data_IF_927742607440
#
_entry.id   IF_927742607440
#
_cell.length_a   1.000
_cell.length_b   1.000
_cell.length_c   1.000
_cell.angle_alpha   90.00
_cell.angle_beta   90.00
_cell.angle_gamma   90.00
#
_symmetry.space_group_name_H-M   'P 1'
#
loop_
_entity.id
_entity.type
_entity.pdbx_description
1 polymer ?
#
# COMPACT_ATOMS: atom_id res chain seq x y z
N UNK A 1 5.87 20.51 7.72
CA UNK A 1 4.76 19.03 7.55
C UNK A 1 4.26 18.35 8.85
N UNK A 2 3.32 18.11 9.03
CA UNK A 2 2.73 17.35 10.25
C UNK A 2 3.73 16.36 10.72
N UNK A 3 3.75 15.83 11.98
CA UNK A 3 4.09 14.77 12.58
C UNK A 3 3.64 13.23 11.84
N UNK A 4 2.61 13.39 11.30
CA UNK A 4 1.73 12.20 10.84
C UNK A 4 2.00 12.26 9.21
N UNK A 5 3.03 12.91 8.84
CA UNK A 5 2.93 13.19 7.33
C UNK A 5 4.14 11.86 6.95
N UNK A 6 3.77 11.82 5.40
CA UNK A 6 4.73 10.35 4.73
C UNK A 6 4.40 11.18 3.51
N UNK A 7 5.46 11.01 2.37
CA UNK A 7 5.22 11.22 1.13
C UNK A 7 4.54 10.17 0.34
N UNK A 8 4.56 9.04 0.68
CA UNK A 8 3.97 8.37 -0.47
C UNK A 8 2.68 8.83 -1.13
N UNK A 9 1.37 8.72 -0.02
CA UNK A 9 0.29 8.77 -0.79
C UNK A 9 0.14 10.55 -1.87
N UNK A 10 1.52 11.19 -1.89
CA UNK A 10 1.78 11.67 -3.01
C UNK A 10 2.60 11.73 -4.22
N UNK A 11 3.22 10.63 -4.15
CA UNK A 11 4.44 10.22 -4.85
C UNK A 11 4.26 9.01 -5.40
N UNK A 12 3.70 7.81 -5.07
CA UNK A 12 3.50 6.40 -4.99
C UNK A 12 2.40 5.51 -5.33
N UNK A 13 2.60 5.45 -6.16
CA UNK A 13 1.06 4.13 -6.95
C UNK A 13 1.68 2.51 -6.99
N UNK A 14 1.16 1.82 -6.13
CA UNK A 14 0.91 0.94 -5.09
C UNK A 14 0.08 -0.61 -5.71
N UNK A 15 0.33 -1.63 -6.89
CA UNK A 15 -0.70 -2.49 -6.99
C UNK A 15 -0.34 -4.04 -6.11
N UNK A 16 -1.50 -4.52 -5.53
CA UNK A 16 -1.65 -5.97 -5.55
C UNK A 16 -1.33 -6.60 -7.11
N UNK A 17 -0.54 -7.94 -7.47
CA UNK A 17 -0.92 -9.39 -8.34
C UNK A 17 -2.25 -9.37 -9.27
N UNK A 18 -3.30 -8.92 -8.66
CA UNK A 18 -4.67 -9.33 -8.62
C UNK A 18 -5.05 -7.39 -9.72
N UNK A 19 -4.13 -6.65 -9.46
CA UNK A 19 -4.26 -5.03 -10.12
C UNK A 19 -5.05 -3.80 -8.73
N UNK A 20 -5.46 -5.06 -7.68
CA UNK A 20 -6.03 -4.17 -6.44
C UNK A 20 -4.80 -2.99 -6.55
N UNK A 21 -5.84 -1.63 -6.09
CA UNK A 21 -4.39 -0.56 -5.42
C UNK A 21 -4.52 -0.30 -4.09
N UNK A 22 -3.38 0.11 -3.93
CA UNK A 22 -2.73 0.24 -2.26
C UNK A 22 -2.87 1.69 -2.52
N UNK A 23 -3.24 1.77 -0.97
CA UNK A 23 -2.81 3.57 -0.56
C UNK A 23 -0.94 3.67 -0.50
N UNK A 24 -0.15 2.43 -0.04
CA UNK A 24 1.31 2.26 -0.27
C UNK A 24 1.53 0.81 -0.25
N UNK A 25 2.88 0.43 -0.30
CA UNK A 25 3.18 -0.44 -0.06
C UNK A 25 2.75 -1.61 0.76
N UNK A 26 3.08 -0.80 1.69
CA UNK A 26 3.04 -1.61 3.37
C UNK A 26 1.82 -0.93 4.10
N UNK A 27 1.13 -0.06 3.59
CA UNK A 27 -0.67 -0.22 3.57
C UNK A 27 -1.13 -1.23 4.33
N UNK A 28 -1.62 -1.66 5.85
CA UNK A 28 -2.28 -2.75 6.10
C UNK A 28 -3.56 -3.20 5.24
N UNK A 29 -2.47 -4.60 4.72
CA UNK A 29 -2.80 -5.23 3.47
C UNK A 29 -3.44 -6.82 4.18
N UNK A 30 -2.45 -7.20 4.82
CA UNK A 30 -1.97 -8.85 5.58
C UNK A 30 -1.90 -8.84 6.89
N UNK A 31 -3.02 -9.08 8.12
CA UNK A 31 -2.99 -9.45 8.98
C UNK A 31 -2.12 -9.22 10.16
N UNK A 32 -1.96 -8.06 10.29
CA UNK A 32 -0.93 -7.55 11.14
C UNK A 32 -1.09 -7.34 12.54
N UNK A 33 -2.31 -8.00 12.88
CA UNK A 33 -3.02 -8.06 13.84
C UNK A 33 -3.57 -6.62 14.55
N UNK A 34 -3.87 -5.52 13.23
CA UNK A 34 -4.47 -4.33 14.00
C UNK A 34 -5.78 -4.11 14.02
N UNK A 35 -6.22 -4.50 12.63
CA UNK A 35 -7.49 -4.53 12.13
C UNK A 35 -8.06 -5.65 11.57
N UNK A 36 -9.31 -6.07 11.87
CA UNK A 36 -10.34 -7.36 11.43
C UNK A 36 -10.34 -6.86 9.88
N UNK A 37 -10.16 -5.79 9.49
CA UNK A 37 -10.09 -5.26 7.77
C UNK A 37 -9.22 -5.35 7.60
N UNK A 38 -8.63 -6.86 6.63
CA UNK A 38 -7.58 -6.94 5.92
C UNK A 38 -7.47 -6.60 4.97
N UNK A 39 -8.80 -5.90 4.48
CA UNK A 39 -8.88 -4.45 3.06
C UNK A 39 -8.45 -2.94 3.41
N UNK A 40 -8.16 -2.79 4.61
CA UNK A 40 -7.87 -1.14 4.70
C UNK A 40 -6.79 -0.43 3.80
N UNK A 41 -5.87 -1.15 3.87
CA UNK A 41 -4.85 -0.22 2.97
C UNK A 41 -5.45 -0.64 1.24
N UNK A 42 -5.87 -1.32 0.71
CA UNK A 42 -6.75 -1.06 -0.64
C UNK A 42 -7.50 0.22 -0.55
N UNK A 43 -7.39 0.79 -1.62
CA UNK A 43 -7.83 1.73 -2.59
C UNK A 43 -9.41 1.35 -2.17
N UNK A 44 -10.50 2.46 -2.02
CA UNK A 44 -11.44 2.05 -2.29
C UNK A 44 -12.91 2.99 -2.47
N UNK A 45 -13.01 3.02 -3.99
CA UNK A 45 -14.76 3.77 -3.69
C UNK A 45 -16.17 2.86 -3.96
N UNK A 46 -16.55 3.63 -2.91
CA UNK A 46 -18.14 2.62 -2.54
C UNK A 46 -18.17 1.67 -1.67
N UNK A 47 -16.89 1.16 -0.76
CA UNK A 47 -16.41 0.07 0.09
C UNK A 47 -16.04 -0.52 -1.14
N UNK A 48 -15.65 -0.79 -2.30
CA UNK A 48 -14.96 -1.91 -3.29
C UNK A 48 -13.99 -1.82 -3.62
N UNK A 49 -13.10 -2.58 -3.67
CA UNK A 49 -11.55 -2.30 -3.90
C UNK A 49 -11.39 -1.76 -5.57
N UNK A 50 -10.73 -0.77 -5.71
CA UNK A 50 -10.33 -0.28 -6.77
C UNK A 50 -8.99 -1.12 -7.75
N UNK A 51 -9.59 -1.12 -8.51
CA UNK A 51 -8.70 -2.16 -9.50
C UNK A 51 -8.18 -1.02 -10.61
N UNK A 52 -6.77 -1.21 -11.38
CA UNK A 52 -6.17 -1.00 -12.53
C UNK A 52 -6.68 -1.41 -13.94
N UNK A 53 -8.02 -2.61 -14.25
CA UNK A 53 -8.41 -3.48 -14.75
C UNK A 53 -9.53 -2.32 -15.26
N UNK A 54 -10.10 -1.99 -13.93
CA UNK A 54 -11.41 -1.50 -14.20
C UNK A 54 -11.81 0.45 -13.93
N UNK A 55 -10.48 0.69 -13.71
CA UNK A 55 -10.40 2.18 -13.14
C UNK A 55 -8.89 2.57 -13.77
N UNK A 56 -9.03 4.32 -14.31
CA UNK A 56 -7.87 4.72 -14.99
C UNK A 56 -7.01 4.83 -13.37
N UNK A 57 -5.83 5.11 -13.61
CA UNK A 57 -4.67 6.05 -12.83
C UNK A 57 -5.64 7.16 -12.19
N UNK A 58 -5.87 7.91 -12.78
CA UNK A 58 -6.52 9.69 -12.46
C UNK A 58 -7.49 9.20 -11.62
N UNK A 59 -8.39 8.23 -12.08
CA UNK A 59 -9.78 8.09 -10.86
C UNK A 59 -9.21 6.88 -9.51
N UNK A 60 -8.30 6.53 -9.51
CA UNK A 60 -7.40 5.82 -8.80
C UNK A 60 -6.47 6.87 -7.67
N UNK A 61 -6.03 7.50 -7.99
CA UNK A 61 -5.12 8.83 -7.75
C UNK A 61 -5.69 9.61 -6.61
N UNK A 62 -7.05 10.09 -7.83
CA UNK A 62 -7.99 11.09 -6.99
C UNK A 62 -9.15 10.56 -6.50
N UNK A 63 -9.55 9.24 -5.98
CA UNK A 63 -10.41 8.40 -5.21
C UNK A 63 -10.65 9.35 -3.88
N UNK A 64 -11.82 9.06 -3.70
CA UNK A 64 -12.24 9.72 -1.76
C UNK A 64 -11.04 8.98 -1.03
N UNK A 65 -10.80 7.48 -1.19
CA UNK A 65 -9.72 7.17 0.05
C UNK A 65 -8.43 7.91 -0.08
N UNK A 66 -8.02 8.26 -1.46
CA UNK A 66 -6.61 8.55 -1.65
C UNK A 66 -6.64 10.21 -1.22
N UNK A 67 -8.15 11.11 -1.62
CA UNK A 67 -7.71 12.36 -1.05
C UNK A 67 -8.16 12.64 0.15
N UNK A 68 -8.87 11.55 1.08
CA UNK A 68 -8.92 11.59 2.26
C UNK A 68 -7.52 11.60 3.13
N UNK A 69 -6.74 10.48 3.08
CA UNK A 69 -5.57 9.90 3.49
C UNK A 69 -4.66 11.02 3.25
N UNK A 70 -4.69 11.86 2.14
CA UNK A 70 -3.60 13.03 2.23
C UNK A 70 -4.27 14.28 3.00
N UNK A 71 -5.27 14.60 3.17
CA UNK A 71 -6.20 15.40 4.39
C UNK A 71 -5.87 14.99 5.55
N UNK A 72 -6.01 13.94 5.84
CA UNK A 72 -5.98 13.72 7.41
C UNK A 72 -4.52 13.42 8.16
N UNK A 73 -3.37 13.18 6.51
CA UNK A 73 -2.28 13.79 6.69
C UNK A 73 -1.20 15.08 7.13
N UNK A 74 -2.17 15.82 6.56
CA UNK A 74 -2.03 17.13 6.77
C UNK A 74 -2.55 17.75 7.50
N UNK A 75 -3.71 17.01 8.54
CA UNK A 75 -4.19 17.27 9.32
C UNK A 75 -3.85 16.96 11.01
N UNK A 76 -2.55 16.03 10.75
CA UNK A 76 -1.92 15.43 11.62
C UNK A 76 -3.14 14.27 12.20
N UNK A 77 -3.31 14.02 11.30
CA UNK A 77 -4.54 12.66 11.81
C UNK A 77 -3.68 11.49 10.89
N UNK A 78 -4.01 10.44 11.84
CA UNK A 78 -3.14 9.21 11.58
C UNK A 78 -4.25 8.49 10.44
N UNK A 79 -4.22 8.33 9.54
CA UNK A 79 -4.95 7.27 8.48
C UNK A 79 -4.94 5.92 9.20
N UNK A 80 -6.15 5.65 8.87
CA UNK A 80 -6.40 4.10 9.35
C UNK A 80 -5.56 3.21 8.29
N UNK A 81 -5.39 3.20 7.52
CA UNK A 81 -4.21 2.51 6.71
C UNK A 81 -2.97 1.98 6.37
N UNK A 82 -2.39 3.45 7.79
CA UNK A 82 -1.09 3.81 8.06
C UNK A 82 -0.59 3.55 9.42
N UNK A 83 -1.52 2.81 10.33
CA UNK A 83 -1.44 2.35 12.10
C UNK A 83 -0.12 1.59 11.91
N UNK A 84 0.08 0.81 11.13
CA UNK A 84 1.41 -0.35 11.00
C UNK A 84 2.55 0.73 11.47
N UNK A 85 2.56 1.43 10.54
CA UNK A 85 4.05 2.43 10.80
C UNK A 85 4.16 3.06 12.10
N UNK A 86 3.31 3.71 12.53
CA UNK A 86 2.65 4.30 13.56
C UNK A 86 3.32 3.37 15.04
N UNK A 87 2.57 2.02 14.74
CA UNK A 87 3.28 1.27 15.85
C UNK A 87 4.49 0.63 15.82
N UNK A 88 5.23 0.61 14.68
CA UNK A 88 6.46 -0.04 14.34
C UNK A 88 7.68 1.06 15.29
N UNK A 89 6.63 2.94 14.82
CA UNK A 89 7.24 3.78 15.52
C UNK A 89 7.76 3.88 16.96
N UNK A 90 6.14 3.33 17.66
CA UNK A 90 5.87 3.62 18.74
C UNK A 90 6.73 2.48 19.66
N UNK A 91 7.30 1.38 19.13
CA UNK A 91 8.00 0.08 19.50
C UNK A 91 9.26 0.44 19.31
N UNK A 92 9.60 1.49 18.88
CA UNK A 92 10.99 1.96 18.42
C UNK A 92 12.12 1.45 17.51
N UNK A 93 10.96 1.06 16.57
CA UNK A 93 11.20 0.60 14.92
C UNK A 93 11.20 1.61 13.96
N UNK A 94 12.42 1.41 13.30
CA UNK A 94 12.53 2.59 12.15
C UNK A 94 11.38 1.93 11.00
N UNK A 95 10.37 2.74 10.87
CA UNK A 95 9.01 2.69 10.24
C UNK A 95 9.27 2.97 8.54
N UNK A 96 8.58 1.73 7.52
CA UNK A 96 8.91 2.57 6.02
C UNK A 96 8.66 3.55 5.98
N UNK A 97 7.57 4.79 6.52
CA UNK A 97 7.50 5.61 6.52
C UNK A 97 8.52 6.67 6.54
N UNK A 98 9.44 6.51 7.76
CA UNK A 98 10.20 7.16 8.05
C UNK A 98 11.70 7.10 7.13
N UNK A 99 11.62 6.01 6.90
CA UNK A 99 12.44 5.69 5.87
C UNK A 99 12.56 6.35 4.94
N UNK A 100 11.01 6.28 4.21
CA UNK A 100 10.64 6.84 2.48
C UNK A 100 10.68 8.27 2.42
N UNK A 101 10.50 8.69 3.60
CA UNK A 101 10.22 10.28 4.14
C UNK A 101 11.92 10.79 3.77
N UNK A 102 13.04 10.16 4.30
CA UNK A 102 14.12 10.74 4.07
C UNK A 102 15.01 10.13 3.00
N UNK A 103 14.69 9.37 2.24
CA UNK A 103 14.80 8.98 0.58
C UNK A 103 14.28 10.03 -0.29
N UNK A 104 13.09 10.35 -0.16
CA UNK A 104 12.12 11.14 -0.97
C UNK A 104 12.30 12.30 -0.73
N UNK A 105 12.72 13.08 0.31
CA UNK A 105 12.95 14.57 0.55
C UNK A 105 14.50 15.11 0.35
N UNK A 106 15.18 13.91 -0.09
CA UNK A 106 16.29 13.89 -0.58
C UNK A 106 16.58 14.10 -2.37
N UNK A 107 15.33 13.82 -3.27
CA UNK A 107 15.40 13.63 -4.08
C UNK A 107 13.93 14.42 -5.23
N UNK A 108 13.38 14.70 -4.45
CA UNK A 108 12.21 15.37 -5.11
C UNK A 108 11.96 16.89 -3.71
N UNK A 109 11.77 17.87 -4.35
CA UNK A 109 11.18 19.03 -3.12
C UNK A 109 9.82 18.86 -3.10
N UNK A 110 9.46 17.74 -1.65
CA UNK A 110 8.34 17.56 -1.20
C UNK A 110 7.55 18.33 -1.27
N UNK A 111 7.90 19.37 -0.18
CA UNK A 111 6.82 20.67 -0.27
C UNK A 111 5.83 21.48 -1.49
N UNK A 112 6.87 21.55 -2.35
CA UNK A 112 6.67 22.03 -3.77
C UNK A 112 5.54 20.72 -4.27
N UNK A 113 5.26 19.61 -4.10
CA UNK A 113 4.56 18.50 -4.12
C UNK A 113 3.41 18.54 -3.71
N UNK A 114 3.71 18.76 -2.05
CA UNK A 114 2.31 18.99 -1.12
C UNK A 114 1.59 20.34 -1.69
N UNK A 115 2.12 21.19 -1.89
CA UNK A 115 1.41 22.78 -2.16
C UNK A 115 0.46 22.80 -3.19
N UNK A 116 0.45 21.42 -4.12
CA UNK A 116 -0.45 21.28 -5.21
C UNK A 116 -1.91 20.74 -4.54
N UNK A 117 -1.77 20.46 -3.30
CA UNK A 117 -2.77 19.59 -3.02
C UNK A 117 -4.25 20.43 -2.92
N UNK A 118 -4.78 20.03 -3.88
CA UNK A 118 -6.03 20.96 -3.62
C UNK A 118 -6.94 20.72 -2.02
N UNK A 119 -7.59 21.93 -1.44
CA UNK A 119 -9.07 21.83 -0.63
C UNK A 119 -9.56 20.40 -0.46
N UNK A 120 -9.67 19.74 -1.45
CA UNK A 120 -10.63 18.71 -1.47
C UNK A 120 -9.52 17.47 -1.10
N UNK A 121 -8.39 17.81 -1.03
CA UNK A 121 -7.04 16.33 -1.28
C UNK A 121 -6.91 16.12 -2.48
N UNK A 122 -7.50 16.86 -3.95
CA UNK A 122 -6.67 16.25 -5.37
C UNK A 122 -6.08 16.89 -5.44
N UNK A 123 -5.17 16.34 -6.02
CA UNK A 123 -3.44 16.38 -6.52
C UNK A 123 -3.70 16.19 -8.42
N UNK A 124 -3.05 16.71 -9.16
CA UNK A 124 -2.31 16.35 -10.84
C UNK A 124 -1.49 14.75 -10.61
N UNK A 125 -2.07 14.20 -11.36
CA UNK A 125 -1.13 13.00 -11.73
C UNK A 125 0.25 13.22 -12.35
N UNK A 126 1.04 13.05 -11.34
CA UNK A 126 2.23 13.44 -11.19
C UNK A 126 3.39 12.58 -10.47
N UNK A 127 3.37 11.17 -10.67
CA UNK A 127 3.77 10.03 -9.94
C UNK A 127 5.48 9.41 -10.39
N UNK A 128 6.21 9.86 -9.44
CA UNK A 128 7.78 9.89 -9.93
C UNK A 128 7.58 8.00 -9.61
N UNK A 129 6.64 7.66 -8.43
CA UNK A 129 7.18 5.94 -8.00
C UNK A 129 6.24 5.43 -8.08
N UNK A 130 6.77 3.76 -8.59
CA UNK A 130 5.32 3.02 -9.30
C UNK A 130 6.03 1.65 -8.44
N UNK A 131 5.22 0.58 -7.78
CA UNK A 131 5.31 -0.51 -6.94
C UNK A 131 4.15 -1.32 -8.13
N UNK A 132 4.35 -1.41 -9.11
CA UNK A 132 3.85 -2.21 -10.09
C UNK A 132 3.55 -3.79 -10.40
N UNK A 133 2.81 -4.51 -9.42
CA UNK A 133 2.42 -5.89 -9.24
C UNK A 133 1.71 -6.42 -10.64
N UNK A 134 2.27 -6.53 -11.80
CA UNK A 134 1.60 -7.06 -12.58
C UNK A 134 1.03 -8.61 -12.99
N UNK A 135 1.19 -9.48 -11.75
CA UNK A 135 0.40 -10.59 -12.36
C UNK A 135 1.09 -11.60 -11.10
N UNK A 136 1.14 -12.89 -11.29
CA UNK A 136 1.84 -14.14 -9.97
C UNK A 136 1.81 -14.80 -11.25
N UNK A 137 1.97 -14.86 -12.34
CA UNK A 137 2.56 -15.76 -13.82
C UNK A 137 4.47 -15.73 -13.44
N UNK A 138 4.85 -16.91 -12.43
CA UNK A 138 5.92 -16.94 -12.20
C UNK A 138 6.56 -18.02 -12.25
N UNK A 139 7.61 -18.71 -12.68
CA UNK A 139 8.19 -19.97 -13.06
C UNK A 139 9.28 -20.25 -12.07
N UNK A 140 9.43 -19.09 -11.26
CA UNK A 140 10.59 -19.72 -10.09
C UNK A 140 9.92 -19.57 -8.66
N UNK A 141 10.63 -20.09 -7.67
CA UNK A 141 9.97 -20.66 -6.67
C UNK A 141 11.28 -20.00 -5.27
N UNK A 142 10.67 -18.60 -5.40
CA UNK A 142 12.02 -17.75 -4.17
C UNK A 142 11.35 -18.04 -3.16
N UNK A 143 12.52 -18.17 -1.98
CA UNK A 143 11.71 -18.63 -0.84
C UNK A 143 11.56 -17.19 0.08
N UNK A 144 11.36 -15.70 -0.64
CA UNK A 144 10.03 -14.89 -0.25
C UNK A 144 9.41 -14.88 -1.05
N UNK A 145 9.18 -15.17 -1.64
CA UNK A 145 7.73 -15.46 -2.68
C UNK A 145 6.49 -16.49 -1.91
N UNK A 146 5.19 -15.82 -2.32
CA UNK A 146 4.07 -16.99 -1.56
C UNK A 146 3.24 -17.40 -2.78
N UNK A 147 2.33 -18.20 -2.42
CA UNK A 147 1.17 -18.07 -4.03
C UNK A 147 0.65 -17.12 -4.19
N UNK A 148 0.54 -15.83 -4.12
CA UNK A 148 0.17 -14.96 -4.18
C UNK A 148 1.48 -14.07 -5.38
N UNK A 149 2.43 -14.33 -5.23
CA UNK A 149 3.62 -14.04 -5.68
C UNK A 149 3.96 -14.76 -6.66
N UNK A 150 3.81 -15.77 -6.63
CA UNK A 150 4.16 -16.06 -7.49
C UNK A 150 3.34 -17.84 -7.97
N UNK A 151 2.77 -17.81 -9.18
CA UNK A 151 1.76 -19.46 -9.26
C UNK A 151 2.89 -20.61 -9.51
N UNK A 152 3.69 -20.75 -9.18
CA UNK A 152 4.44 -21.87 -9.14
C UNK A 152 4.53 -22.44 -7.74
N UNK A 153 4.38 -21.40 -6.98
CA UNK A 153 4.04 -21.91 -5.47
C UNK A 153 2.88 -22.71 -5.54
N UNK A 154 1.67 -22.40 -5.64
CA UNK A 154 0.27 -23.21 -5.64
C UNK A 154 0.97 -24.41 -5.63
N UNK A 155 1.51 -25.35 -6.57
CA UNK A 155 1.51 -26.80 -6.36
C UNK A 155 2.46 -27.23 -5.29
N UNK A 156 3.18 -26.42 -4.99
CA UNK A 156 4.07 -26.92 -3.51
C UNK A 156 3.09 -26.90 -2.39
N UNK A 157 2.31 -25.64 -2.25
CA UNK A 157 1.88 -25.86 -1.27
C UNK A 157 0.63 -26.64 -0.85
N UNK A 158 -0.39 -27.33 -2.10
CA UNK A 158 -1.15 -28.00 -2.36
C UNK A 158 -0.84 -29.38 -1.72
N UNK A 159 0.11 -30.06 -2.24
CA UNK A 159 1.50 -30.73 -1.69
C UNK A 159 1.39 -31.01 -0.23
N UNK A 160 1.91 -30.05 0.36
CA UNK A 160 1.97 -29.89 1.77
C UNK A 160 1.00 -29.73 2.40
N UNK A 161 0.07 -29.48 2.26
CA UNK A 161 -1.30 -29.45 3.01
C UNK A 161 -2.28 -30.61 3.31
N UNK A 162 -2.01 -31.47 1.59
CA UNK A 162 -2.22 -32.69 1.50
C UNK A 162 -1.85 -34.12 2.28
N UNK A 163 -0.52 -33.95 2.47
CA UNK A 163 0.25 -34.94 3.09
C UNK A 163 0.54 -34.63 4.14
N UNK A 164 -0.46 -33.90 4.96
CA UNK A 164 0.12 -34.06 7.05
C UNK A 164 -0.63 -35.65 7.46
N UNK A 165 0.16 -36.23 7.72
CA UNK A 165 -0.73 -37.90 8.12
C UNK A 165 -1.28 -37.13 9.28
N UNK A 166 -2.70 -37.82 9.50
CA UNK A 166 -3.37 -37.79 10.20
C UNK A 166 -2.93 -38.15 11.57
N UNK A 167 -2.12 -38.14 12.45
CA UNK A 167 -2.09 -38.66 14.28
C UNK A 167 -2.85 -39.04 14.42
N UNK A 168 -3.08 -40.75 14.23
CA UNK A 168 -3.89 -41.09 15.42
C UNK A 168 -3.61 -41.02 16.56
#
# INVERSE_FOLDING_TARGET
MSKTFCPLPWIHLATRPNGDVRVCCTANASGAGLDDDKTIGLVKKDGVNMNLRDHTIEEVWNSEHMRRTRLQMLEGIIPASCRKCFNEEQNGIVSKRQWETKVWEERLDIPSIVSKTADDGSLPVDIPYFDLRLGNVCQLKCIMCSPHDSSSWIKAVSYTHLTLPTIE
#
